data_IF_818335763763
#
_entry.id   IF_818335763763
#
_cell.length_a   1.000
_cell.length_b   1.000
_cell.length_c   1.000
_cell.angle_alpha   90.00
_cell.angle_beta   90.00
_cell.angle_gamma   90.00
#
_symmetry.space_group_name_H-M   'P 1'
#
loop_
_entity.id
_entity.type
_entity.pdbx_description
1 polymer ?
#
# COMPACT_ATOMS: atom_id res chain seq x y z
N UNK A 1 -21.04 23.65 -35.78
CA UNK A 1 -19.35 23.82 -35.20
C UNK A 1 -19.84 22.72 -33.74
N UNK A 2 -19.27 21.42 -34.42
CA UNK A 2 -18.89 20.26 -33.91
C UNK A 2 -18.30 20.08 -32.73
N UNK A 3 -18.31 20.09 -32.05
CA UNK A 3 -17.19 19.74 -30.72
C UNK A 3 -16.81 18.46 -30.52
N UNK A 4 -15.79 17.99 -31.22
CA UNK A 4 -15.57 16.96 -30.70
C UNK A 4 -14.24 16.65 -29.54
N UNK A 5 -15.38 14.83 -29.45
CA UNK A 5 -14.95 14.64 -28.48
C UNK A 5 -13.88 13.73 -28.52
N UNK A 6 -12.56 14.54 -27.70
CA UNK A 6 -11.09 13.76 -27.56
C UNK A 6 -11.76 12.65 -26.82
N UNK A 7 -11.92 11.37 -27.28
CA UNK A 7 -11.25 10.07 -26.72
C UNK A 7 -10.51 10.10 -25.52
N UNK A 8 -10.53 10.13 -24.34
CA UNK A 8 -9.80 9.37 -23.62
C UNK A 8 -9.51 8.47 -23.53
N UNK A 9 -8.18 8.20 -24.29
CA UNK A 9 -7.08 6.64 -24.22
C UNK A 9 -7.19 6.57 -22.76
N UNK A 10 -7.79 4.82 -22.43
CA UNK A 10 -7.62 4.57 -21.09
C UNK A 10 -6.76 3.54 -21.58
N UNK A 11 -5.26 3.99 -21.31
CA UNK A 11 -3.88 3.07 -21.15
C UNK A 11 -4.31 2.19 -20.17
N UNK A 12 -4.38 0.97 -20.06
CA UNK A 12 -3.85 -0.31 -19.16
C UNK A 12 -2.66 0.01 -18.79
N UNK A 13 -2.57 -0.15 -17.50
CA UNK A 13 -1.07 -0.17 -16.80
C UNK A 13 -0.84 -0.73 -16.62
N UNK A 14 0.73 -1.48 -16.78
CA UNK A 14 1.32 -3.01 -16.67
C UNK A 14 1.65 -2.93 -15.17
N UNK A 15 1.87 -4.10 -14.29
CA UNK A 15 2.68 -3.88 -13.39
C UNK A 15 4.17 -2.69 -13.23
N UNK A 16 5.17 -3.49 -14.32
CA UNK A 16 6.30 -3.29 -14.39
C UNK A 16 5.89 -1.39 -14.25
N UNK A 17 5.56 -0.66 -14.48
CA UNK A 17 4.96 0.12 -14.89
C UNK A 17 4.51 0.90 -13.44
N UNK A 18 3.89 -0.13 -12.50
CA UNK A 18 3.21 0.62 -11.46
C UNK A 18 4.44 0.73 -10.40
N UNK A 19 5.24 -1.05 -10.49
CA UNK A 19 6.18 -0.39 -9.76
C UNK A 19 7.54 0.85 -10.14
N UNK A 20 7.63 1.45 -11.35
CA UNK A 20 8.12 2.31 -11.98
C UNK A 20 7.68 3.80 -10.93
N UNK A 21 6.21 3.90 -10.96
CA UNK A 21 5.61 4.90 -10.68
C UNK A 21 6.03 4.89 -8.72
N UNK A 22 6.07 3.25 -8.67
CA UNK A 22 5.80 3.58 -6.94
C UNK A 22 6.98 3.51 -6.45
N UNK A 23 8.25 3.26 -7.22
CA UNK A 23 10.00 4.17 -6.85
C UNK A 23 10.06 5.20 -7.26
N UNK A 24 9.27 5.97 -8.03
CA UNK A 24 8.94 7.37 -8.49
C UNK A 24 8.26 8.47 -7.90
N UNK A 25 7.64 8.14 -7.44
CA UNK A 25 6.39 8.97 -6.34
C UNK A 25 6.54 8.80 -5.28
N UNK A 26 7.43 7.91 -4.37
CA UNK A 26 7.41 7.81 -3.05
C UNK A 26 8.21 8.43 -2.46
N UNK A 27 7.64 9.49 -1.40
CA UNK A 27 8.48 10.11 -0.15
C UNK A 27 9.95 9.69 0.37
N UNK A 28 9.33 8.62 0.63
CA UNK A 28 10.15 7.81 1.33
C UNK A 28 10.08 6.27 1.08
N UNK A 29 11.41 5.56 1.46
CA UNK A 29 11.33 4.08 1.72
C UNK A 29 10.00 3.37 2.32
N UNK A 30 8.99 3.83 3.19
CA UNK A 30 7.95 3.62 4.12
C UNK A 30 6.63 3.11 2.85
N UNK A 31 7.04 4.83 2.90
CA UNK A 31 5.48 4.87 1.20
C UNK A 31 5.52 3.76 0.41
N UNK A 32 6.76 4.01 0.05
CA UNK A 32 7.01 2.83 -1.62
C UNK A 32 7.05 1.39 -0.76
N UNK A 33 7.50 0.81 0.44
CA UNK A 33 7.12 -0.42 1.10
C UNK A 33 5.62 -0.69 0.96
N UNK A 34 5.22 -0.24 1.64
CA UNK A 34 3.35 0.02 1.62
C UNK A 34 2.65 -0.04 0.13
N UNK A 35 2.68 0.91 -0.07
CA UNK A 35 2.34 0.85 -1.85
C UNK A 35 2.99 -0.58 -2.49
N UNK A 36 3.45 -1.37 -2.61
CA UNK A 36 4.65 -2.28 -3.09
C UNK A 36 3.82 -3.44 -2.81
N UNK A 37 3.63 -3.27 -1.14
CA UNK A 37 3.06 -4.56 -0.15
C UNK A 37 1.16 -4.56 -1.04
N UNK A 38 0.46 -3.48 -0.82
CA UNK A 38 -0.89 -3.41 -1.61
C UNK A 38 -0.42 -3.80 -2.98
N UNK A 39 -0.02 -3.64 -4.06
CA UNK A 39 0.45 -4.14 -5.04
C UNK A 39 0.45 -5.65 -5.11
N UNK A 40 1.47 -6.25 -3.89
CA UNK A 40 1.21 -7.70 -4.19
C UNK A 40 0.45 -8.21 -3.50
N UNK A 41 -0.24 -8.07 -2.76
CA UNK A 41 -2.19 -8.54 -2.02
C UNK A 41 -2.78 -8.23 -3.32
N UNK A 42 -3.02 -7.74 -4.00
CA UNK A 42 -3.53 -7.39 -5.79
C UNK A 42 -3.96 -8.44 -6.38
N UNK A 43 -2.12 -8.31 -6.83
CA UNK A 43 -1.97 -9.56 -7.50
C UNK A 43 -1.93 -11.15 -7.02
N UNK A 44 -1.44 -11.20 -5.75
CA UNK A 44 -1.65 -12.47 -5.66
C UNK A 44 -3.45 -13.00 -4.97
N UNK A 45 -4.44 -12.11 -4.96
CA UNK A 45 -5.95 -12.20 -4.89
C UNK A 45 -6.50 -12.21 -6.16
N UNK A 46 -5.57 -12.05 -7.15
CA UNK A 46 -5.84 -12.75 -8.81
C UNK A 46 -5.03 -13.38 -9.67
N UNK A 47 -4.06 -14.24 -8.80
CA UNK A 47 -3.49 -15.38 -9.23
C UNK A 47 -3.55 -17.10 -8.97
N UNK A 48 -4.48 -17.32 -9.30
CA UNK A 48 -4.51 -18.56 -8.42
C UNK A 48 -3.69 -19.76 -8.24
N UNK A 49 -2.04 -19.48 -9.01
CA UNK A 49 -1.45 -20.42 -8.86
C UNK A 49 -0.73 -20.05 -7.37
N UNK A 50 -1.03 -19.03 -6.80
CA UNK A 50 -0.51 -18.91 -5.24
C UNK A 50 -1.05 -19.77 -4.71
N UNK A 51 -2.32 -20.25 -4.94
CA UNK A 51 -3.15 -20.94 -3.74
C UNK A 51 -3.64 -20.65 -2.77
N UNK A 52 -3.40 -19.40 -2.45
CA UNK A 52 -3.85 -18.19 -1.76
C UNK A 52 -5.47 -17.84 -1.65
N UNK A 53 -6.14 -17.91 -0.35
CA UNK A 53 -7.47 -17.92 0.14
C UNK A 53 -7.05 -16.22 0.35
N UNK A 54 -7.19 -15.69 1.11
CA UNK A 54 -6.70 -14.07 1.83
C UNK A 54 -4.91 -13.96 1.53
N UNK A 55 -4.83 -12.27 1.94
CA UNK A 55 -3.52 -12.15 2.15
C UNK A 55 -3.96 -10.47 2.98
N UNK A 56 -3.52 -10.13 3.97
CA UNK A 56 -3.51 -8.88 4.75
C UNK A 56 -2.19 -8.35 5.39
N UNK A 57 -2.14 -7.41 5.28
CA UNK A 57 -1.03 -6.57 6.78
C UNK A 57 -0.47 -7.80 7.99
N UNK A 58 0.15 -7.50 7.89
CA UNK A 58 0.97 -7.65 9.52
C UNK A 58 0.41 -7.54 10.48
N UNK A 59 -0.02 -5.88 10.44
CA UNK A 59 -0.73 -5.15 11.48
C UNK A 59 -2.43 -5.43 11.46
N UNK A 60 -3.00 -6.11 10.46
CA UNK A 60 -4.03 -6.23 9.99
C UNK A 60 -4.83 -7.18 10.64
N UNK A 61 -3.79 -8.12 10.86
CA UNK A 61 -4.13 -9.79 10.78
C UNK A 61 -4.84 -10.18 12.07
N UNK A 62 -5.98 -10.38 12.45
CA UNK A 62 -6.88 -10.69 13.63
C UNK A 62 -6.79 -11.88 14.11
N UNK A 63 -5.62 -12.86 13.79
CA UNK A 63 -5.49 -13.53 14.05
C UNK A 63 -3.69 -13.85 14.69
N UNK A 64 -3.13 -12.73 14.59
CA UNK A 64 -1.86 -12.87 14.67
C UNK A 64 -1.49 -12.81 16.35
N UNK A 65 -2.22 -12.23 17.47
CA UNK A 65 -1.81 -12.28 18.48
C UNK A 65 -2.13 -13.86 19.00
N UNK A 66 -3.54 -14.11 18.51
CA UNK A 66 -3.73 -15.71 19.28
C UNK A 66 -2.97 -16.83 18.89
N UNK A 67 -2.40 -16.61 17.48
CA UNK A 67 -1.57 -17.32 17.05
C UNK A 67 0.08 -17.23 17.36
N UNK A 68 0.57 -16.43 17.38
CA UNK A 68 2.06 -15.97 17.62
C UNK A 68 2.49 -15.07 19.05
N UNK A 69 1.19 -14.89 19.32
CA UNK A 69 1.97 -14.51 21.02
C UNK A 69 2.45 -12.82 20.30
N UNK A 70 2.13 -12.62 19.02
CA UNK A 70 3.05 -11.38 18.83
C UNK A 70 2.35 -9.72 19.03
N UNK A 71 2.39 -8.55 18.92
CA UNK A 71 1.41 -7.65 18.36
C UNK A 71 2.14 -6.64 17.04
N UNK A 72 0.94 -5.85 16.40
CA UNK A 72 1.04 -5.12 15.40
C UNK A 72 2.29 -4.79 15.10
N UNK A 73 3.48 -4.42 15.91
CA UNK A 73 4.55 -3.84 15.57
C UNK A 73 5.69 -4.77 14.10
N UNK A 74 5.91 -4.16 13.80
CA UNK A 74 7.34 -4.12 12.31
C UNK A 74 8.11 -5.00 12.97
N UNK A 75 8.00 -6.22 12.70
CA UNK A 75 9.04 -7.47 13.19
C UNK A 75 9.72 -7.85 11.78
N UNK A 76 9.97 -7.43 10.93
CA UNK A 76 10.17 -8.15 9.15
C UNK A 76 9.09 -9.25 8.79
N UNK A 77 8.04 -9.30 9.15
CA UNK A 77 7.19 -9.40 8.27
C UNK A 77 6.09 -8.50 7.82
N UNK A 78 5.89 -8.48 6.48
CA UNK A 78 4.91 -7.22 5.98
C UNK A 78 3.25 -7.81 5.87
N UNK A 79 3.58 -9.17 5.31
CA UNK A 79 2.22 -9.79 4.84
C UNK A 79 1.78 -11.00 5.23
N UNK A 80 1.02 -11.45 5.54
CA UNK A 80 0.41 -12.40 6.11
C UNK A 80 -0.81 -13.32 4.47
N UNK A 81 -0.15 -14.31 4.54
CA UNK A 81 -1.22 -14.88 3.45
C UNK A 81 -1.56 -16.67 4.21
N UNK A 82 -2.76 -16.43 3.88
CA UNK A 82 -3.82 -17.69 4.29
C UNK A 82 -4.16 -18.42 3.31
N UNK A 83 -3.55 -19.82 3.33
CA UNK A 83 -3.35 -21.27 1.87
C UNK A 83 -5.27 -21.40 1.64
N UNK A 84 -5.74 -21.67 0.58
CA UNK A 84 -7.02 -22.88 0.53
C UNK A 84 -6.65 -23.82 1.24
N UNK A 85 -5.86 -24.36 1.92
CA UNK A 85 -6.06 -25.57 2.60
C UNK A 85 -6.07 -24.39 4.15
N UNK A 86 -6.09 -23.46 4.63
CA UNK A 86 -6.25 -22.87 5.81
C UNK A 86 -4.59 -22.41 6.35
N UNK A 87 -3.41 -23.31 6.37
CA UNK A 87 -2.31 -23.21 6.71
C UNK A 87 -2.08 -21.50 6.42
N UNK A 88 -0.86 -20.82 7.25
CA UNK A 88 -0.14 -19.63 7.07
C UNK A 88 1.05 -19.58 6.24
N UNK A 89 1.25 -18.54 5.48
CA UNK A 89 2.88 -18.04 4.61
C UNK A 89 3.38 -16.44 5.21
N UNK A 90 3.90 -16.87 6.04
CA UNK A 90 5.00 -15.88 6.49
C UNK A 90 5.26 -15.04 4.91
N UNK A 91 5.12 -13.38 4.73
CA UNK A 91 5.69 -12.92 3.50
C UNK A 91 6.89 -11.33 3.93
N UNK A 92 7.75 -11.74 3.17
CA UNK A 92 8.46 -9.98 3.47
C UNK A 92 8.65 -9.58 1.84
N UNK A 93 8.42 -8.63 1.54
CA UNK A 93 8.67 -7.68 0.85
C UNK A 93 9.77 -6.88 0.40
N UNK A 94 10.33 -6.39 -0.53
CA UNK A 94 11.03 -6.04 -0.50
C UNK A 94 11.27 -4.72 -2.19
N UNK A 95 11.12 -3.52 -2.19
CA UNK A 95 10.68 -3.09 -3.54
C UNK A 95 12.21 -2.09 -3.30
N UNK A 96 13.21 -2.70 -4.20
CA UNK A 96 14.80 -1.95 -4.98
C UNK A 96 14.43 -1.91 -6.24
N UNK A 97 15.04 -0.84 -6.22
CA UNK A 97 15.52 -0.05 -8.00
C UNK A 97 16.67 -1.33 -7.89
N UNK A 98 16.77 -1.54 -9.52
CA UNK A 98 17.76 -2.01 -10.41
C UNK A 98 19.29 -2.44 -9.81
N UNK A 99 19.34 -1.44 -8.84
CA UNK A 99 21.07 -1.34 -8.92
C UNK A 99 20.98 -2.16 -7.39
N UNK A 100 20.14 -2.14 -6.83
CA UNK A 100 20.52 -2.81 -5.41
C UNK A 100 19.83 -4.37 -5.31
N UNK A 101 20.36 -5.34 -4.96
CA UNK A 101 20.17 -6.72 -5.01
C UNK A 101 19.81 -7.61 -3.02
N UNK A 102 19.29 -7.91 -3.25
CA UNK A 102 18.21 -8.54 -1.71
C UNK A 102 19.74 -9.11 -0.95
N UNK A 103 20.25 -8.77 0.50
CA UNK A 103 21.53 -9.38 1.21
C UNK A 103 20.41 -10.05 2.53
N UNK A 104 21.59 -11.22 2.86
CA UNK A 104 20.78 -11.92 3.66
C UNK A 104 20.31 -10.82 5.12
N UNK A 105 21.37 -9.89 5.62
CA UNK A 105 20.72 -9.22 6.49
C UNK A 105 20.07 -8.06 6.15
N UNK A 106 19.19 -8.10 5.10
CA UNK A 106 17.57 -7.72 4.68
C UNK A 106 16.66 -8.26 5.02
N UNK A 107 16.92 -9.58 5.30
CA UNK A 107 16.01 -10.59 5.50
C UNK A 107 15.83 -11.61 6.98
N UNK A 108 16.78 -10.89 7.44
CA UNK A 108 17.45 -11.97 9.15
C UNK A 108 16.29 -11.52 10.19
N UNK A 109 15.64 -10.32 10.27
CA UNK A 109 15.09 -10.57 11.34
C UNK A 109 14.19 -11.10 10.56
N UNK A 110 13.26 -11.30 9.60
CA UNK A 110 12.14 -12.05 8.88
C UNK A 110 12.27 -13.30 8.98
N UNK A 111 13.70 -14.13 8.85
CA UNK A 111 13.82 -15.57 9.09
C UNK A 111 14.23 -15.90 10.56
N UNK A 112 14.04 -14.88 11.53
CA UNK A 112 14.54 -15.59 12.60
C UNK A 112 12.64 -15.29 13.55
N UNK A 113 12.25 -14.27 13.00
CA UNK A 113 10.48 -13.99 13.71
C UNK A 113 9.76 -14.88 12.87
N UNK A 114 9.77 -15.51 11.50
CA UNK A 114 9.03 -16.72 10.81
C UNK A 114 9.33 -17.60 11.43
N UNK A 115 9.97 -17.80 12.06
CA UNK A 115 10.36 -19.66 12.38
C UNK A 115 9.36 -19.87 13.27
N UNK A 116 8.07 -20.18 12.63
CA UNK A 116 7.02 -20.78 13.69
C UNK A 116 6.11 -21.59 12.84
N UNK A 117 6.87 -23.21 12.98
CA UNK A 117 6.06 -24.00 12.27
C UNK A 117 5.12 -24.21 12.31
N UNK A 118 4.44 -24.21 13.40
CA UNK A 118 2.87 -24.55 13.91
C UNK A 118 1.75 -23.35 13.55
N UNK A 119 2.41 -22.41 13.10
CA UNK A 119 2.08 -21.22 12.25
C UNK A 119 2.44 -20.89 10.49
N UNK A 120 3.31 -21.16 10.68
CA UNK A 120 4.01 -20.84 9.46
C UNK A 120 4.37 -21.59 8.32
N UNK A 121 3.82 -22.54 7.64
CA UNK A 121 4.12 -23.71 7.07
C UNK A 121 5.08 -23.15 5.39
N UNK A 122 5.49 -21.80 5.31
CA UNK A 122 5.98 -21.39 4.38
C UNK A 122 6.44 -20.35 4.43
N UNK A 123 7.71 -19.65 4.08
CA UNK A 123 8.23 -18.13 4.10
C UNK A 123 8.36 -17.96 2.66
N UNK A 124 7.54 -16.75 2.35
CA UNK A 124 8.14 -16.15 0.71
C UNK A 124 8.86 -14.55 1.47
N UNK A 125 9.50 -14.61 0.39
CA UNK A 125 10.20 -13.38 0.05
C UNK A 125 10.08 -12.35 -1.52
N UNK A 126 9.20 -11.68 -1.67
CA UNK A 126 8.92 -10.94 -2.65
C UNK A 126 9.62 -9.87 -3.12
N UNK A 127 10.63 -9.78 -3.98
CA UNK A 127 11.11 -8.86 -4.60
C UNK A 127 11.16 -8.08 -6.07
N UNK A 128 11.30 -7.28 -6.05
CA UNK A 128 11.67 -6.32 -7.74
C UNK A 128 12.66 -6.66 -7.90
N UNK A 129 13.70 -7.04 -7.28
CA UNK A 129 15.64 -7.19 -8.14
C UNK A 129 15.98 -8.50 -7.22
N UNK A 130 17.03 -8.62 -8.20
CA UNK A 130 17.73 -10.01 -7.98
C UNK A 130 18.10 -10.33 -6.36
N UNK A 131 19.07 -11.05 -5.73
CA UNK A 131 19.78 -11.37 -4.97
C UNK A 131 21.07 -11.59 -4.93
N UNK A 132 21.95 -11.57 -4.08
CA UNK A 132 22.94 -11.70 -4.20
C UNK A 132 23.41 -13.61 -4.68
N UNK A 133 24.54 -13.48 -5.20
CA UNK A 133 24.87 -14.54 -5.11
C UNK A 133 25.42 -15.82 -3.49
N UNK A 134 25.71 -14.46 -3.26
CA UNK A 134 25.67 -15.17 -1.66
C UNK A 134 24.32 -15.11 -0.53
N UNK A 135 24.03 -14.47 -0.81
CA UNK A 135 22.27 -14.85 -0.61
C UNK A 135 21.54 -16.50 -0.84
N UNK A 136 21.49 -16.01 -1.85
CA UNK A 136 21.43 -17.48 -2.84
C UNK A 136 21.62 -18.51 -2.15
N UNK A 137 23.16 -18.72 -1.66
CA UNK A 137 23.72 -19.97 -1.39
C UNK A 137 23.52 -20.31 0.38
N UNK A 138 23.01 -19.46 0.83
CA UNK A 138 22.95 -19.04 2.10
C UNK A 138 21.66 -19.55 2.55
N UNK A 139 20.22 -19.24 1.62
CA UNK A 139 18.67 -19.81 1.91
C UNK A 139 18.58 -21.05 1.30
N UNK A 140 19.66 -21.71 0.47
CA UNK A 140 19.40 -22.86 -0.17
C UNK A 140 19.65 -23.86 0.94
N UNK A 141 20.20 -23.48 2.01
CA UNK A 141 21.15 -24.30 3.33
C UNK A 141 19.95 -24.28 4.36
N UNK A 142 18.68 -23.53 4.34
CA UNK A 142 17.76 -23.21 5.27
C UNK A 142 17.01 -24.70 5.65
N UNK A 143 17.12 -25.35 6.80
CA UNK A 143 16.19 -26.08 6.98
C UNK A 143 15.05 -25.76 6.69
N UNK A 144 14.10 -24.38 7.04
CA UNK A 144 13.01 -24.38 6.72
C UNK A 144 13.02 -23.71 5.13
N UNK A 145 11.73 -24.18 3.87
CA UNK A 145 12.11 -23.60 2.70
C UNK A 145 11.15 -22.22 2.74
N UNK A 146 12.03 -21.47 2.22
CA UNK A 146 12.06 -20.18 1.75
C UNK A 146 11.89 -20.06 -0.22
N UNK A 147 10.46 -19.47 -0.05
CA UNK A 147 9.86 -19.20 -1.58
C UNK A 147 10.90 -18.15 -2.05
N UNK A 148 11.58 -18.20 -3.02
CA UNK A 148 11.47 -17.11 -3.69
C UNK A 148 10.43 -16.39 -4.30
N UNK A 149 9.93 -15.15 -4.93
CA UNK A 149 9.45 -14.62 -5.91
C UNK A 149 9.92 -13.41 -6.28
N UNK A 150 10.57 -13.59 -7.59
CA UNK A 150 11.14 -11.98 -8.42
C UNK A 150 9.46 -11.55 -9.22
N UNK A 151 9.13 -10.90 -8.22
CA UNK A 151 7.86 -10.26 -8.66
C UNK A 151 7.81 -9.13 -10.44
N UNK A 152 8.74 -8.63 -10.37
CA UNK A 152 9.08 -7.96 -11.50
C UNK A 152 9.17 -8.89 -12.25
N UNK A 153 10.06 -10.08 -12.95
CA UNK A 153 10.11 -10.81 -13.39
C UNK A 153 8.88 -11.94 -14.24
N UNK A 154 7.72 -11.85 -12.55
CA UNK A 154 7.28 -12.86 -13.18
C UNK A 154 5.63 -12.23 -13.70
N UNK A 155 5.55 -11.10 -12.84
CA UNK A 155 4.31 -10.27 -13.18
C UNK A 155 4.55 -8.71 -14.01
N UNK A 156 5.82 -8.33 -14.05
CA UNK A 156 5.93 -7.51 -14.68
C UNK A 156 5.09 -6.85 -16.34
N UNK A 157 5.14 -7.59 -17.13
CA UNK A 157 4.41 -7.49 -18.14
C UNK A 157 2.78 -7.83 -18.51
N UNK A 158 2.01 -8.13 -16.93
CA UNK A 158 0.85 -8.08 -16.42
C UNK A 158 0.42 -6.92 -16.63
N UNK A 159 -1.36 -6.90 -16.80
CA UNK A 159 -2.14 -5.39 -16.44
C UNK A 159 -2.70 -5.65 -15.15
N UNK A 160 -2.51 -4.43 -14.63
CA UNK A 160 -3.43 -4.50 -13.49
C UNK A 160 -4.82 -4.53 -14.50
N UNK A 161 -5.79 -5.06 -13.78
CA UNK A 161 -6.97 -4.77 -14.09
C UNK A 161 -7.91 -3.04 -13.38
N UNK A 162 -8.46 -2.56 -14.53
CA UNK A 162 -8.63 -1.50 -14.27
C UNK A 162 -8.54 -0.99 -12.43
N UNK A 163 -8.23 -0.72 -11.80
CA UNK A 163 -8.52 -0.28 -10.64
C UNK A 163 -9.07 0.94 -10.69
N UNK A 164 -10.65 0.70 -10.27
CA UNK A 164 -11.60 2.07 -10.36
C UNK A 164 -10.33 3.32 -9.14
N UNK A 165 -9.89 3.66 -9.75
CA UNK A 165 -8.56 4.97 -9.15
C UNK A 165 -9.95 5.12 -8.08
N UNK A 166 -9.23 4.88 -6.51
CA UNK A 166 -10.25 5.16 -5.70
C UNK A 166 -10.97 6.47 -5.77
N UNK A 167 -12.36 6.22 -5.93
CA UNK A 167 -12.89 7.32 -6.79
C UNK A 167 -12.54 8.53 -6.09
N UNK A 168 -11.83 9.92 -6.88
CA UNK A 168 -11.43 11.04 -6.38
C UNK A 168 -12.41 11.23 -5.96
N UNK A 169 -12.82 11.74 -4.67
CA UNK A 169 -14.15 11.82 -4.06
C UNK A 169 -14.20 13.82 -4.71
N UNK A 170 -14.81 13.89 -5.63
CA UNK A 170 -15.35 15.09 -6.16
C UNK A 170 -15.85 15.69 -5.00
N UNK A 171 -15.97 17.36 -4.92
CA UNK A 171 -16.75 18.00 -4.17
C UNK A 171 -18.38 17.71 -4.84
N UNK A 172 -19.14 17.89 -4.03
CA UNK A 172 -20.79 18.30 -4.61
C UNK A 172 -20.91 19.63 -4.91
N UNK A 173 -21.79 19.97 -5.21
CA UNK A 173 -22.18 21.35 -5.49
C UNK A 173 -22.13 22.05 -4.41
N UNK A 174 -22.60 21.69 -3.28
CA UNK A 174 -23.25 22.53 -2.10
C UNK A 174 -21.58 22.56 -1.35
N UNK A 175 -20.67 21.48 -1.16
CA UNK A 175 -19.41 21.42 -1.05
C UNK A 175 -18.31 22.26 -1.49
N UNK A 176 -18.41 22.71 -2.87
CA UNK A 176 -18.03 23.47 -3.79
C UNK A 176 -18.19 25.09 -3.17
N UNK A 177 -19.84 25.06 -2.78
CA UNK A 177 -20.22 26.22 -2.44
C UNK A 177 -19.56 26.70 -0.82
N UNK A 178 -19.65 25.80 0.23
CA UNK A 178 -19.23 25.89 0.99
C UNK A 178 -17.10 26.54 1.32
N UNK A 179 -17.04 25.46 0.09
CA UNK A 179 -15.41 25.75 -0.26
C UNK A 179 -15.02 27.36 -0.62
N UNK A 180 -15.99 27.80 -1.33
CA UNK A 180 -15.67 29.15 -2.16
C UNK A 180 -16.04 30.05 -0.36
N UNK A 181 -17.06 30.24 -0.04
CA UNK A 181 -17.36 31.15 1.42
C UNK A 181 -16.64 30.95 2.19
N UNK A 182 -16.09 29.74 2.36
CA UNK A 182 -15.01 29.93 3.43
C UNK A 182 -13.40 30.26 3.26
N UNK A 183 -12.81 30.32 1.90
CA UNK A 183 -11.83 30.74 1.60
C UNK A 183 -12.19 32.02 1.19
N UNK A 184 -13.45 32.63 0.38
CA UNK A 184 -13.53 34.12 0.74
C UNK A 184 -13.52 35.32 1.88
N UNK A 185 -14.25 33.91 3.22
CA UNK A 185 -14.25 34.36 4.17
C UNK A 185 -12.62 34.94 4.63
N UNK A 186 -11.98 33.92 4.84
CA UNK A 186 -10.29 34.22 5.30
C UNK A 186 -9.67 35.49 4.90
N UNK A 187 -10.63 35.64 3.49
CA UNK A 187 -9.65 37.09 3.30
C UNK A 187 -10.13 38.12 3.82
N UNK A 188 -11.00 38.29 4.37
CA UNK A 188 -11.34 39.65 5.53
C UNK A 188 -11.60 39.03 6.85
N UNK A 189 -11.15 37.97 7.27
CA UNK A 189 -11.07 37.55 9.19
C UNK A 189 -10.30 36.72 8.95
N UNK A 190 -9.71 36.38 10.12
CA UNK A 190 -9.37 35.23 10.57
C UNK A 190 -9.56 34.27 11.26
N UNK A 191 -11.05 34.20 11.26
CA UNK A 191 -12.26 33.22 11.84
C UNK A 191 -13.73 33.02 11.08
N UNK A 192 -13.82 31.63 11.54
CA UNK A 192 -15.04 31.69 11.22
C UNK A 192 -15.62 30.44 11.37
N UNK A 193 -16.76 30.24 11.04
CA UNK A 193 -17.33 28.72 11.84
C UNK A 193 -18.83 28.24 10.28
N UNK A 194 -18.24 26.77 10.20
CA UNK A 194 -18.50 26.23 8.76
C UNK A 194 -20.13 25.56 9.77
N UNK A 195 -20.87 25.92 9.29
CA UNK A 195 -22.58 25.17 9.15
C UNK A 195 -22.76 23.98 8.40
N UNK A 196 -22.89 23.10 8.71
CA UNK A 196 -23.15 21.70 8.48
C UNK A 196 -23.91 20.78 8.69
N UNK A 197 -25.00 20.37 8.25
CA UNK A 197 -25.45 19.38 8.43
C UNK A 197 -25.01 17.76 8.62
N UNK A 198 -25.38 16.87 9.80
CA UNK A 198 -24.83 15.38 9.44
C UNK A 198 -25.08 14.92 8.21
N UNK A 199 -23.80 14.11 8.16
CA UNK A 199 -24.07 13.24 6.86
C UNK A 199 -23.57 13.67 5.48
N UNK A 200 -23.01 15.29 5.29
CA UNK A 200 -22.92 16.05 4.38
C UNK A 200 -21.93 16.62 4.20
N UNK A 201 -20.50 15.43 4.40
CA UNK A 201 -19.46 15.74 4.29
C UNK A 201 -18.65 16.59 4.93
N UNK A 202 -18.58 17.36 6.10
CA UNK A 202 -18.05 18.03 6.99
C UNK A 202 -16.47 17.77 6.61
N UNK A 203 -16.32 16.81 7.18
CA UNK A 203 -15.03 16.48 6.87
C UNK A 203 -14.27 16.80 5.81
N UNK A 204 -14.87 15.92 5.05
CA UNK A 204 -14.21 15.79 3.75
C UNK A 204 -14.28 17.30 2.96
N UNK A 205 -14.78 18.24 3.04
CA UNK A 205 -15.41 19.18 3.00
C UNK A 205 -13.65 20.63 3.70
N UNK A 206 -13.90 20.15 4.78
CA UNK A 206 -12.73 20.96 5.69
C UNK A 206 -11.35 20.11 4.80
N UNK A 207 -11.16 19.24 4.85
CA UNK A 207 -9.71 19.01 4.09
C UNK A 207 -9.64 19.65 3.16
N UNK A 208 -10.50 19.55 2.07
CA UNK A 208 -10.32 20.43 0.70
C UNK A 208 -10.26 21.76 0.67
N UNK A 209 -10.99 22.50 1.90
CA UNK A 209 -10.66 23.85 2.36
C UNK A 209 -9.45 24.19 2.71
N UNK A 210 -8.52 23.27 3.66
CA UNK A 210 -7.37 23.16 4.23
C UNK A 210 -6.38 22.95 3.08
N UNK A 211 -6.29 22.31 1.99
CA UNK A 211 -5.44 21.98 0.59
C UNK A 211 -5.68 23.55 -0.07
N UNK A 212 -6.93 24.04 -0.04
CA UNK A 212 -6.57 25.68 -0.70
C UNK A 212 -5.87 26.43 0.13
N UNK A 213 -6.24 26.70 0.88
CA UNK A 213 -5.55 28.20 1.89
C UNK A 213 -4.29 27.91 2.39
N UNK A 214 -4.09 26.54 2.38
CA UNK A 214 -2.33 26.12 2.89
C UNK A 214 -1.71 25.94 1.91
N UNK A 215 -1.97 26.23 0.40
CA UNK A 215 -1.27 26.13 -1.09
C UNK A 215 0.01 25.84 -1.01
N UNK A 216 1.04 24.63 -0.70
CA UNK A 216 1.92 24.62 -1.01
C UNK A 216 2.66 24.76 0.16
N UNK A 217 2.81 24.73 1.31
CA UNK A 217 3.05 24.99 2.69
C UNK A 217 2.26 25.50 3.62
N UNK A 218 2.31 24.73 5.15
CA UNK A 218 1.68 24.99 6.40
C UNK A 218 1.74 24.01 7.13
N UNK A 219 1.02 24.38 8.70
CA UNK A 219 0.70 23.88 9.47
C UNK A 219 -1.09 23.75 9.60
N UNK A 220 -1.60 22.44 9.66
CA UNK A 220 -3.00 22.79 10.27
C UNK A 220 -2.62 22.00 11.28
N UNK A 221 -3.68 22.26 12.56
CA UNK A 221 -4.28 21.99 13.54
C UNK A 221 -5.59 21.01 13.41
N UNK A 222 -5.89 19.48 13.27
CA UNK A 222 -7.29 19.10 13.18
C UNK A 222 -7.25 18.69 14.90
N UNK A 223 -8.63 19.48 15.50
CA UNK A 223 -8.64 18.85 16.96
C UNK A 223 -10.16 18.19 16.67
N UNK A 224 -10.14 17.09 17.34
CA UNK A 224 -11.37 15.93 17.70
C UNK A 224 -11.43 15.41 18.94
N UNK A 225 -12.42 15.31 19.28
CA UNK A 225 -13.03 15.14 20.92
C UNK A 225 -12.86 13.95 20.83
N UNK A 226 -12.77 12.99 20.14
CA UNK A 226 -12.81 11.16 20.29
C UNK A 226 -11.51 10.77 19.01
N UNK A 227 -10.66 9.68 20.07
CA UNK A 227 -9.56 8.95 19.43
C UNK A 227 -10.33 7.66 18.49
#
# INVERSE_FOLDING_TARGET
MEIKDEGVSNSTMTIAQRIQQIQSNSKNTVEQGRDFEKLVIQVFKNHPEYEIKDCDWWGDWKEREEKTGLGPQDIGIDLIAKRNDGKYIAIQCKCFTEEHTVSKSVIDSFLSVSQMPDVFVQRWVVTTSDWSSSADKQIQNLISPVKRIDFLLKHGQDTLPETSKEKIRELLPKQQQAVHSVVKGFQNSDRGKMIMACGTGKTFTSLRIAEKVVRGGGTILFVNPCI
#
